data_IF_001383899606
#
_entry.id   IF_001383899606
#
_cell.length_a   1.000
_cell.length_b   1.000
_cell.length_c   1.000
_cell.angle_alpha   90.00
_cell.angle_beta   90.00
_cell.angle_gamma   90.00
#
_symmetry.space_group_name_H-M   'P 1'
#
loop_
_entity.id
_entity.type
_entity.pdbx_description
1 polymer ?
#
# COMPACT_ATOMS: atom_id res chain seq x y z
N UNK A 1 22.72 14.93 -4.69
CA UNK A 1 22.62 13.70 -4.14
C UNK A 1 22.99 12.50 -4.02
N UNK A 2 24.15 12.20 -3.07
CA UNK A 2 25.20 11.25 -3.13
C UNK A 2 25.19 10.43 -2.17
N UNK A 3 24.82 9.30 -2.80
CA UNK A 3 24.24 7.36 -2.15
C UNK A 3 26.14 7.05 -1.25
N UNK A 4 26.45 7.09 -0.10
CA UNK A 4 26.60 6.41 -0.01
C UNK A 4 26.81 4.96 -0.05
N UNK A 5 27.72 4.28 -0.36
CA UNK A 5 28.04 3.02 -0.44
C UNK A 5 27.57 2.00 1.15
N UNK A 6 27.36 2.47 1.89
CA UNK A 6 26.83 1.84 3.39
C UNK A 6 25.63 1.68 3.83
N UNK A 7 24.56 2.52 2.70
CA UNK A 7 23.13 2.39 2.71
C UNK A 7 22.47 1.41 2.11
N UNK A 8 23.36 0.87 1.12
CA UNK A 8 22.62 -0.15 -0.06
C UNK A 8 22.44 -1.32 1.07
N UNK A 9 24.05 -1.69 1.22
CA UNK A 9 23.40 -3.13 2.41
C UNK A 9 23.11 -2.87 3.49
N UNK A 10 23.07 -1.68 4.27
CA UNK A 10 21.92 -1.89 5.55
C UNK A 10 20.82 -1.97 4.71
N UNK A 11 20.61 -1.67 3.92
CA UNK A 11 18.71 -1.69 2.99
C UNK A 11 18.62 -3.10 2.85
N UNK A 12 19.51 -3.69 2.21
CA UNK A 12 19.26 -5.21 1.75
C UNK A 12 19.60 -6.06 3.37
N UNK A 13 19.75 -5.81 4.10
CA UNK A 13 19.95 -6.85 5.38
C UNK A 13 18.99 -6.75 6.39
N UNK A 14 17.85 -5.64 6.45
CA UNK A 14 16.66 -5.44 6.86
C UNK A 14 15.72 -6.35 6.42
N UNK A 15 15.07 -7.16 7.07
CA UNK A 15 14.13 -8.48 6.92
C UNK A 15 12.77 -7.35 5.94
N UNK A 16 12.87 -7.67 4.96
CA UNK A 16 11.83 -7.25 3.77
C UNK A 16 10.52 -7.55 4.27
N UNK A 17 9.76 -6.81 5.93
CA UNK A 17 8.57 -7.46 5.67
C UNK A 17 7.27 -6.65 5.16
N UNK A 18 7.92 -5.50 3.93
CA UNK A 18 6.84 -4.85 3.94
C UNK A 18 7.82 -4.18 2.46
N UNK A 19 6.58 -4.95 1.18
CA UNK A 19 6.74 -4.70 -0.14
C UNK A 19 5.49 -4.23 -0.59
N UNK A 20 6.31 -2.85 -1.20
CA UNK A 20 5.43 -1.87 -1.20
C UNK A 20 5.45 -1.53 -3.15
N UNK A 21 4.18 -1.28 -3.46
CA UNK A 21 3.88 -0.89 -4.89
C UNK A 21 2.85 0.46 -4.87
N UNK A 22 3.25 1.31 -6.13
CA UNK A 22 2.44 2.41 -6.26
C UNK A 22 2.11 2.34 -7.88
N UNK A 23 0.57 2.05 -7.71
CA UNK A 23 0.05 2.31 -9.72
C UNK A 23 -0.13 3.54 -10.11
N UNK A 24 0.46 4.06 -10.43
CA UNK A 24 -0.05 5.49 -10.63
C UNK A 24 -0.71 5.58 -11.67
N UNK A 25 -2.07 5.95 -11.63
CA UNK A 25 -3.12 5.89 -12.24
C UNK A 25 -3.74 7.24 -13.14
N UNK A 26 -2.77 7.94 -12.97
CA UNK A 26 -3.32 9.70 -13.06
C UNK A 26 -1.96 10.51 -13.39
N UNK A 27 -0.96 10.16 -14.35
CA UNK A 27 0.22 10.38 -14.64
C UNK A 27 0.02 11.39 -16.12
N UNK A 28 -1.67 12.03 -16.14
CA UNK A 28 -2.11 12.73 -17.00
C UNK A 28 -3.67 13.21 -16.85
N UNK A 29 -3.69 14.25 -17.00
CA UNK A 29 -4.82 15.35 -16.72
C UNK A 29 -6.32 14.68 -17.73
N UNK A 30 -6.15 13.30 -17.85
CA UNK A 30 -6.76 12.34 -18.71
C UNK A 30 -8.13 11.96 -18.44
N UNK A 31 -8.55 12.25 -17.13
CA UNK A 31 -9.68 11.48 -16.08
C UNK A 31 -9.91 12.59 -15.12
N UNK A 32 -11.09 13.30 -15.31
CA UNK A 32 -11.88 13.87 -14.15
C UNK A 32 -12.86 12.66 -13.37
N UNK A 33 -11.86 12.31 -12.42
CA UNK A 33 -12.77 11.30 -11.48
C UNK A 33 -14.51 11.80 -11.08
N UNK A 34 -14.12 12.98 -10.95
CA UNK A 34 -15.39 13.86 -10.37
C UNK A 34 -16.74 13.23 -11.39
N UNK A 35 -16.52 13.81 -12.82
CA UNK A 35 -17.49 13.77 -13.64
C UNK A 35 -17.54 12.18 -14.21
N UNK A 36 -16.45 11.23 -13.73
CA UNK A 36 -16.42 10.07 -14.30
C UNK A 36 -16.18 8.53 -12.64
N UNK A 37 -16.67 8.68 -12.21
CA UNK A 37 -16.50 7.79 -10.91
C UNK A 37 -16.49 6.65 -11.25
N UNK A 38 -16.96 6.08 -12.73
CA UNK A 38 -16.92 4.92 -13.34
C UNK A 38 -15.48 4.50 -12.97
N UNK A 39 -14.15 5.43 -13.66
CA UNK A 39 -13.16 4.93 -13.57
C UNK A 39 -12.32 4.51 -12.24
N UNK A 40 -13.00 4.83 -11.49
CA UNK A 40 -12.47 4.44 -9.88
C UNK A 40 -12.12 2.82 -9.73
N UNK A 41 -10.94 2.01 -9.75
CA UNK A 41 -10.45 1.10 -9.64
C UNK A 41 -9.72 0.81 -8.42
N UNK A 42 -9.69 -0.56 -7.46
CA UNK A 42 -9.09 -0.74 -6.56
C UNK A 42 -7.65 -1.26 -6.86
N UNK A 43 -7.44 -1.19 -8.00
CA UNK A 43 -5.94 -1.62 -9.03
C UNK A 43 -6.01 -3.29 -9.08
N UNK A 44 -4.69 -3.58 -8.90
CA UNK A 44 -4.05 -4.91 -9.05
C UNK A 44 -3.12 -4.77 -7.65
N UNK A 45 -2.94 -6.17 -7.11
CA UNK A 45 -1.43 -6.61 -6.10
C UNK A 45 -1.17 -7.77 -6.34
N UNK A 46 -0.05 -7.69 -5.42
CA UNK A 46 1.40 -8.96 -5.22
C UNK A 46 1.34 -9.71 -4.05
N UNK A 47 1.50 -11.02 -3.90
CA UNK A 47 1.87 -11.59 -2.53
C UNK A 47 2.74 -10.72 -1.60
N UNK A 48 2.82 -11.25 -0.51
CA UNK A 48 4.01 -10.39 0.10
C UNK A 48 5.37 -11.45 -0.03
N UNK A 49 6.82 -10.91 -0.14
CA UNK A 49 8.36 -11.25 -0.92
C UNK A 49 8.96 -12.33 0.55
N UNK A 50 8.08 -12.38 1.45
CA UNK A 50 8.84 -13.20 3.39
C UNK A 50 7.48 -13.52 3.44
N UNK A 51 7.69 -14.57 4.32
CA UNK A 51 6.66 -15.46 4.98
C UNK A 51 6.25 -14.90 6.05
N UNK A 52 6.49 -13.60 6.46
CA UNK A 52 6.14 -13.08 7.94
C UNK A 52 6.01 -11.33 7.46
N UNK A 53 5.96 -11.23 5.95
CA UNK A 53 5.50 -9.82 5.89
C UNK A 53 4.00 -9.69 4.69
N UNK A 54 4.41 -8.35 4.66
CA UNK A 54 3.23 -8.08 3.88
C UNK A 54 3.29 -7.70 2.46
N UNK A 55 2.48 -7.48 1.58
CA UNK A 55 2.39 -6.97 0.14
C UNK A 55 1.58 -5.83 -0.13
N UNK A 56 1.55 -4.75 -0.15
CA UNK A 56 1.10 -3.47 -0.34
C UNK A 56 0.89 -3.19 -1.88
N UNK A 57 -0.14 -2.94 -2.02
CA UNK A 57 0.09 -2.13 -3.50
C UNK A 57 -1.09 -0.97 -3.18
N UNK A 58 -0.89 0.16 -3.52
CA UNK A 58 -1.93 1.05 -3.71
C UNK A 58 -2.13 1.89 -4.69
N UNK A 59 -3.77 2.58 -5.11
CA UNK A 59 -3.58 4.06 -6.46
C UNK A 59 -3.90 4.96 -5.11
N UNK A 60 -3.41 6.23 -5.39
CA UNK A 60 -4.04 7.39 -5.50
C UNK A 60 -4.79 7.55 -6.39
N UNK A 61 -6.19 8.17 -6.40
CA UNK A 61 -6.86 8.59 -7.33
C UNK A 61 -7.49 9.85 -6.63
N UNK A 62 -7.22 11.22 -7.81
CA UNK A 62 -7.40 12.07 -7.37
C UNK A 62 -6.80 12.83 -6.22
N UNK A 63 -7.35 13.68 -5.48
CA UNK A 63 -6.90 14.48 -4.05
C UNK A 63 -7.62 13.79 -2.93
N UNK A 64 -8.76 13.17 -2.99
CA UNK A 64 -9.57 12.56 -1.66
C UNK A 64 -9.35 11.08 -1.36
N UNK A 65 -8.58 10.56 -2.46
CA UNK A 65 -9.10 8.63 -2.71
C UNK A 65 -7.29 8.15 -2.61
N UNK A 66 -7.42 7.27 -1.85
CA UNK A 66 -6.68 5.80 -2.06
C UNK A 66 -7.16 4.68 -1.70
N UNK A 67 -6.65 4.13 -2.67
CA UNK A 67 -7.16 2.44 -2.63
C UNK A 67 -6.01 1.67 -2.37
N UNK A 68 -6.04 0.60 -1.19
CA UNK A 68 -5.07 0.05 -0.47
C UNK A 68 -5.66 -1.46 -1.09
N UNK A 69 -4.37 -2.09 -1.69
CA UNK A 69 -4.40 -4.00 -1.76
C UNK A 69 -3.22 -3.85 -0.59
N UNK A 70 -3.98 -4.85 0.40
CA UNK A 70 -3.03 -5.38 0.90
C UNK A 70 -3.21 -7.03 1.21
N UNK A 71 -2.18 -7.90 1.15
CA UNK A 71 -2.12 -9.21 1.53
C UNK A 71 -0.77 -9.63 1.99
N UNK A 72 -0.88 -10.85 2.57
CA UNK A 72 -0.29 -11.59 3.96
C UNK A 72 -0.06 -13.03 3.84
N UNK A 73 0.36 -14.08 4.73
CA UNK A 73 0.23 -15.30 4.26
C UNK A 73 -0.34 -15.75 5.46
N UNK A 74 -2.04 -16.42 5.58
CA UNK A 74 -2.24 -16.89 5.99
C UNK A 74 -1.88 -17.89 7.32
N UNK A 75 -0.91 -18.61 6.37
CA UNK A 75 0.09 -19.42 7.58
C UNK A 75 0.94 -19.27 8.67
N UNK A 76 1.33 -17.58 8.04
CA UNK A 76 2.36 -16.73 9.09
C UNK A 76 1.73 -16.49 10.89
N UNK A 77 2.43 -16.58 11.72
CA UNK A 77 1.87 -16.29 13.02
C UNK A 77 2.35 -14.63 13.68
N UNK A 78 3.28 -14.40 12.29
CA UNK A 78 3.47 -12.66 12.63
C UNK A 78 2.89 -11.68 12.00
N UNK A 79 2.10 -11.74 11.00
CA UNK A 79 1.08 -11.36 10.29
C UNK A 79 -0.23 -11.11 10.80
N UNK A 80 -1.06 -10.20 11.16
CA UNK A 80 -2.17 -9.86 11.66
C UNK A 80 -2.88 -8.75 10.57
N UNK A 81 -3.89 -9.03 10.31
CA UNK A 81 -4.60 -8.02 9.65
C UNK A 81 -5.28 -6.72 10.48
N UNK A 82 -5.07 -6.97 11.64
CA UNK A 82 -5.11 -5.72 12.71
C UNK A 82 -3.97 -5.27 13.15
N UNK A 83 -2.90 -5.60 12.59
CA UNK A 83 -1.74 -4.94 12.81
C UNK A 83 -1.77 -3.55 11.47
N UNK A 84 -2.33 -4.03 10.82
CA UNK A 84 -2.31 -3.16 9.72
C UNK A 84 -3.38 -2.13 9.50
N UNK A 85 -4.50 -2.69 10.30
CA UNK A 85 -5.65 -1.71 10.97
C UNK A 85 -5.09 -0.52 11.48
N UNK A 86 -4.35 -1.07 12.30
CA UNK A 86 -3.73 0.10 13.47
C UNK A 86 -2.63 0.80 13.04
N UNK A 87 -1.84 0.61 12.26
CA UNK A 87 -0.81 1.02 10.75
C UNK A 87 -1.24 2.33 10.21
N UNK A 88 -2.58 1.76 9.58
CA UNK A 88 -3.23 2.82 8.85
C UNK A 88 -4.25 3.58 9.53
N UNK A 89 -3.99 3.60 10.93
CA UNK A 89 -5.27 4.20 11.40
C UNK A 89 -6.53 4.34 11.25
N UNK A 90 -7.19 3.23 10.29
CA UNK A 90 -8.28 2.37 10.08
C UNK A 90 -9.00 2.15 11.07
N UNK A 91 -9.16 3.13 12.49
CA UNK A 91 -10.61 3.32 13.15
C UNK A 91 -11.37 3.87 12.41
N UNK A 92 -12.37 2.90 11.88
CA UNK A 92 -13.57 3.33 11.69
C UNK A 92 -14.50 4.45 12.85
N UNK A 93 -13.76 5.22 13.34
CA UNK A 93 -15.32 6.79 13.69
C UNK A 93 -15.98 6.45 12.46
N UNK A 94 -17.17 5.89 12.49
CA UNK A 94 -18.39 5.71 11.92
C UNK A 94 -18.50 7.90 12.83
N UNK A 95 -18.82 8.35 11.67
CA UNK A 95 -19.28 9.35 12.37
C UNK A 95 -20.23 9.66 12.64
N UNK A 96 -21.05 9.20 14.17
CA UNK A 96 -21.97 9.54 14.56
C UNK A 96 -22.39 10.95 14.62
N UNK A 97 -22.74 11.45 14.01
CA UNK A 97 -23.66 13.10 13.83
C UNK A 97 -24.36 12.86 12.34
#
# INVERSE_FOLDING_TARGET
MVCDGSSFFQVLSEPWRLSTSQTPLQQVDLFDLKKHPEYITSGGGFGPVADDGYGVSYIILGEDLINFHISSKHSSPETAMLDILELFQLDNKANNK
#
